data_IF_645625840291
#
_entry.id   IF_645625840291
#
_cell.length_a   1.000
_cell.length_b   1.000
_cell.length_c   1.000
_cell.angle_alpha   90.00
_cell.angle_beta   90.00
_cell.angle_gamma   90.00
#
_symmetry.space_group_name_H-M   'P 1'
#
loop_
_entity.id
_entity.type
_entity.pdbx_description
1 polymer ?
#
# COMPACT_ATOMS: atom_id res chain seq x y z
N UNK A 1 -43.07 -17.74 -18.48
CA UNK A 1 -41.80 -17.00 -18.05
C UNK A 1 -41.23 -16.97 -19.14
N UNK A 2 -40.99 -16.32 -20.63
CA UNK A 2 -40.74 -16.65 -21.58
C UNK A 2 -40.70 -15.59 -22.77
N UNK A 3 -40.86 -14.24 -22.21
CA UNK A 3 -41.00 -12.81 -23.12
C UNK A 3 -39.76 -11.86 -23.17
N UNK A 4 -38.44 -12.60 -22.11
CA UNK A 4 -37.31 -11.07 -22.51
C UNK A 4 -36.52 -11.63 -23.33
N UNK A 5 -36.38 -12.14 -24.07
CA UNK A 5 -34.87 -12.26 -25.01
C UNK A 5 -35.02 -12.11 -26.39
N UNK A 6 -35.62 -10.29 -26.18
CA UNK A 6 -36.17 -10.31 -27.73
C UNK A 6 -35.25 -8.81 -27.87
N UNK A 7 -35.02 -7.91 -27.38
CA UNK A 7 -35.02 -6.56 -26.99
C UNK A 7 -33.51 -6.08 -27.91
N UNK A 8 -32.21 -7.35 -27.41
CA UNK A 8 -31.11 -7.05 -27.63
C UNK A 8 -30.65 -7.04 -28.92
N UNK A 9 -31.66 -6.29 -29.98
CA UNK A 9 -30.47 -6.70 -31.44
C UNK A 9 -30.15 -5.46 -32.32
N UNK A 10 -28.57 -5.18 -31.90
CA UNK A 10 -28.08 -4.61 -32.79
C UNK A 10 -27.80 -3.25 -33.01
N UNK A 11 -26.99 -3.20 -31.93
CA UNK A 11 -26.22 -1.76 -32.22
C UNK A 11 -24.88 -2.25 -32.53
N UNK A 12 -24.91 -2.47 -34.09
CA UNK A 12 -23.30 -2.71 -34.97
C UNK A 12 -22.69 -1.29 -34.83
N UNK A 13 -22.12 -0.98 -33.77
CA UNK A 13 -20.72 -0.16 -33.81
C UNK A 13 -19.73 -0.07 -35.21
N UNK A 14 -19.84 0.90 -35.64
CA UNK A 14 -19.11 1.20 -36.74
C UNK A 14 -17.32 0.91 -36.13
N UNK A 15 -16.86 0.14 -37.29
CA UNK A 15 -15.49 -0.73 -36.75
C UNK A 15 -14.40 0.77 -36.48
N UNK A 16 -14.50 2.14 -37.01
CA UNK A 16 -14.13 3.33 -36.72
C UNK A 16 -13.86 4.33 -35.13
N UNK A 17 -15.62 3.90 -34.73
CA UNK A 17 -15.97 4.50 -33.93
C UNK A 17 -15.17 3.45 -32.40
N UNK A 18 -15.31 2.18 -32.52
CA UNK A 18 -14.64 1.69 -31.72
C UNK A 18 -13.26 1.52 -31.65
N UNK A 19 -12.67 2.34 -32.75
CA UNK A 19 -11.06 2.41 -32.67
C UNK A 19 -10.67 3.82 -32.06
N UNK A 20 -11.87 4.23 -31.67
CA UNK A 20 -11.61 5.72 -31.04
C UNK A 20 -11.73 5.98 -29.89
N UNK A 21 -13.06 5.08 -29.33
CA UNK A 21 -13.29 5.09 -27.94
C UNK A 21 -12.12 3.81 -27.25
N UNK A 22 -11.46 3.25 -28.37
CA UNK A 22 -10.29 2.31 -27.57
C UNK A 22 -9.08 2.70 -26.98
N UNK A 23 -9.10 3.98 -28.37
CA UNK A 23 -7.60 4.35 -27.95
C UNK A 23 -7.91 5.91 -26.93
N UNK A 24 -9.04 6.55 -26.86
CA UNK A 24 -9.50 7.13 -25.62
C UNK A 24 -9.52 6.34 -24.34
N UNK A 25 -9.98 5.26 -24.05
CA UNK A 25 -9.82 4.62 -23.02
C UNK A 25 -8.87 4.08 -22.60
N UNK A 26 -7.54 3.70 -23.38
CA UNK A 26 -5.95 3.44 -23.19
C UNK A 26 -5.32 4.70 -22.78
N UNK A 27 -5.59 5.87 -22.88
CA UNK A 27 -5.03 6.96 -22.77
C UNK A 27 -5.77 7.59 -21.44
N UNK A 28 -6.77 7.43 -21.13
CA UNK A 28 -7.39 7.33 -19.26
C UNK A 28 -6.78 6.14 -18.66
N UNK A 29 -6.28 5.31 -18.87
CA UNK A 29 -5.65 4.02 -18.42
C UNK A 29 -3.88 4.82 -18.17
N UNK A 30 -3.22 5.73 -18.89
CA UNK A 30 -1.79 5.82 -19.09
C UNK A 30 -1.86 7.20 -18.24
N UNK A 31 -2.75 7.82 -18.07
CA UNK A 31 -2.61 8.95 -17.41
C UNK A 31 -2.69 8.81 -15.70
N UNK A 32 -3.89 7.72 -15.76
CA UNK A 32 -3.90 6.83 -14.13
C UNK A 32 -3.04 6.14 -13.75
N UNK A 33 -1.73 5.51 -14.55
CA UNK A 33 -0.68 5.10 -14.49
C UNK A 33 0.17 6.00 -13.82
N UNK A 34 0.25 6.95 -14.88
CA UNK A 34 1.52 8.16 -14.41
C UNK A 34 1.07 9.23 -13.10
N UNK A 35 -0.03 9.12 -12.94
CA UNK A 35 -0.75 9.67 -11.80
C UNK A 35 -0.70 9.03 -10.18
N UNK A 36 -0.60 7.91 -10.16
CA UNK A 36 0.08 6.73 -9.39
C UNK A 36 1.31 7.02 -9.43
N UNK A 37 1.99 6.64 -10.45
CA UNK A 37 3.52 7.28 -10.04
C UNK A 37 4.49 7.87 -9.73
N UNK A 38 3.39 9.24 -9.92
CA UNK A 38 3.81 10.63 -9.64
C UNK A 38 3.57 10.53 -7.93
N UNK A 39 2.20 10.34 -7.69
CA UNK A 39 2.13 10.13 -6.27
C UNK A 39 3.15 9.25 -4.92
N UNK A 40 3.39 8.24 -5.65
CA UNK A 40 4.65 7.51 -5.28
C UNK A 40 6.12 8.46 -5.20
N UNK A 41 6.39 8.90 -6.28
CA UNK A 41 7.46 9.50 -6.31
C UNK A 41 7.18 11.17 -5.06
N UNK A 42 6.00 11.74 -5.04
CA UNK A 42 5.99 12.73 -4.26
C UNK A 42 6.53 12.05 -2.52
N UNK A 43 5.49 10.64 -2.07
CA UNK A 43 6.24 10.18 -0.75
C UNK A 43 7.68 10.14 -0.88
N UNK A 44 8.29 9.80 -1.57
CA UNK A 44 9.96 9.88 -1.26
C UNK A 44 10.80 11.12 -1.10
N UNK A 45 10.08 11.99 -1.80
CA UNK A 45 10.44 13.41 -1.74
C UNK A 45 10.39 14.13 -0.67
N UNK A 46 8.87 14.34 -0.29
CA UNK A 46 8.38 15.31 0.61
C UNK A 46 8.09 14.72 1.60
N UNK A 47 8.35 13.72 1.84
CA UNK A 47 8.13 13.11 3.38
C UNK A 47 7.76 13.76 4.76
N UNK A 48 6.95 13.21 5.67
CA UNK A 48 7.17 13.54 6.84
C UNK A 48 7.39 12.44 7.69
N UNK A 49 7.96 12.30 8.37
CA UNK A 49 7.89 11.46 9.54
C UNK A 49 7.11 11.62 11.26
N UNK A 50 6.32 10.72 11.42
CA UNK A 50 5.45 10.40 13.20
C UNK A 50 5.97 8.80 13.34
N UNK A 51 5.07 8.70 14.44
CA UNK A 51 5.64 7.55 15.47
C UNK A 51 3.96 6.95 14.86
N UNK A 52 4.28 5.61 14.69
CA UNK A 52 3.23 4.65 14.22
C UNK A 52 3.11 3.33 15.32
N UNK A 53 1.73 2.61 15.66
CA UNK A 53 2.01 1.62 16.97
C UNK A 53 1.37 0.63 16.17
N UNK A 54 2.20 -1.30 16.18
CA UNK A 54 1.38 -1.98 15.55
C UNK A 54 0.22 -2.48 16.76
N UNK A 55 -0.66 -2.74 15.80
CA UNK A 55 -1.92 -3.00 16.55
C UNK A 55 -2.36 -4.68 16.34
N UNK A 56 -2.35 -5.02 15.11
CA UNK A 56 -2.43 -6.39 14.95
C UNK A 56 -1.37 -7.13 14.01
N UNK A 57 -1.38 -8.43 13.82
CA UNK A 57 -0.76 -8.79 12.67
C UNK A 57 -1.74 -10.02 11.82
N UNK A 58 -1.82 -9.88 10.28
CA UNK A 58 -3.20 -10.86 10.11
C UNK A 58 -2.03 -11.94 8.92
N UNK A 59 -2.42 -12.71 8.82
CA UNK A 59 -2.11 -13.85 8.09
C UNK A 59 -2.82 -13.64 7.04
N UNK A 60 -1.28 -13.09 5.37
CA UNK A 60 -2.12 -13.27 4.18
C UNK A 60 -2.33 -14.73 4.02
N UNK A 61 -2.96 -15.32 3.56
CA UNK A 61 -2.69 -16.40 2.82
C UNK A 61 -2.58 -16.56 1.36
N UNK A 62 -3.69 -15.80 0.38
CA UNK A 62 -3.12 -15.24 -0.74
C UNK A 62 -2.12 -15.12 -1.12
N UNK A 63 -0.69 -14.67 0.01
CA UNK A 63 0.47 -14.26 -0.63
C UNK A 63 1.69 -14.90 -0.16
N UNK A 64 1.25 -16.33 -0.19
CA UNK A 64 2.60 -17.17 0.16
C UNK A 64 3.00 -17.34 1.15
N UNK A 65 2.03 -17.02 2.92
CA UNK A 65 3.07 -16.78 3.66
C UNK A 65 3.27 -15.57 4.16
N UNK A 66 3.07 -14.16 3.85
CA UNK A 66 3.24 -12.87 4.01
C UNK A 66 2.27 -13.00 5.06
N UNK A 67 2.52 -11.39 6.08
CA UNK A 67 1.87 -10.75 7.10
C UNK A 67 1.58 -9.35 6.22
N UNK A 68 0.44 -9.10 6.95
CA UNK A 68 -0.63 -8.16 6.92
C UNK A 68 -0.10 -7.47 8.43
N UNK A 69 0.37 -6.22 8.50
CA UNK A 69 0.89 -5.57 9.48
C UNK A 69 0.18 -4.24 9.67
N UNK A 70 -0.75 -4.81 10.64
CA UNK A 70 -1.57 -3.33 11.01
C UNK A 70 -1.25 -2.08 12.13
N UNK A 71 -1.19 -1.05 11.76
CA UNK A 71 -0.67 -0.18 12.69
C UNK A 71 -1.58 1.05 12.82
N UNK A 72 -1.72 1.58 13.76
CA UNK A 72 -2.13 3.19 13.64
C UNK A 72 -1.09 4.02 14.03
N UNK A 73 -1.29 5.45 13.56
CA UNK A 73 -0.84 6.85 13.60
C UNK A 73 -1.45 7.80 13.69
N UNK A 74 -0.87 8.92 14.91
CA UNK A 74 -1.90 10.20 14.43
C UNK A 74 -0.71 10.99 13.28
N UNK A 75 -1.36 11.94 12.77
CA UNK A 75 -1.33 13.07 12.18
C UNK A 75 -2.47 14.29 12.64
N UNK A 76 -1.93 15.97 13.42
CA UNK A 76 -2.59 16.49 13.75
C UNK A 76 -3.84 15.66 14.80
N UNK A 77 -4.99 16.14 14.52
CA UNK A 77 -5.89 15.61 15.53
C UNK A 77 -6.89 14.29 15.02
N UNK A 78 -6.17 13.40 13.65
CA UNK A 78 -6.56 12.50 13.11
C UNK A 78 -5.57 11.24 13.68
N UNK A 79 -6.47 9.89 14.02
CA UNK A 79 -6.19 8.96 14.02
C UNK A 79 -6.16 7.82 12.95
N UNK A 80 -5.44 7.94 12.46
CA UNK A 80 -5.46 6.86 10.46
C UNK A 80 -4.74 5.57 11.06
N UNK A 81 -5.39 4.71 10.56
CA UNK A 81 -5.33 2.97 10.73
C UNK A 81 -4.91 2.49 9.28
N UNK A 82 -3.86 1.89 9.18
CA UNK A 82 -3.11 1.52 7.69
C UNK A 82 -2.56 -0.11 8.23
N UNK A 83 -1.89 -0.90 6.96
CA UNK A 83 -1.50 -1.97 6.78
C UNK A 83 -0.58 -1.85 5.92
N UNK A 84 0.51 -2.42 6.33
CA UNK A 84 1.68 -2.92 5.57
C UNK A 84 1.75 -4.07 5.63
N UNK A 85 2.14 -5.10 4.05
CA UNK A 85 2.60 -6.32 3.46
C UNK A 85 3.89 -6.57 4.19
N UNK A 86 4.51 -7.37 5.06
CA UNK A 86 5.70 -7.67 4.90
C UNK A 86 5.71 -9.57 5.16
N UNK A 87 6.94 -10.00 4.64
CA UNK A 87 7.35 -11.06 4.24
C UNK A 87 8.51 -12.08 4.86
N UNK A 88 9.34 -10.60 5.31
CA UNK A 88 10.64 -10.75 6.04
C UNK A 88 10.00 -11.68 7.20
N UNK A 89 9.20 -11.46 8.29
CA UNK A 89 8.92 -11.77 9.23
C UNK A 89 7.52 -12.85 9.44
N UNK A 90 7.86 -13.72 10.19
CA UNK A 90 6.72 -14.77 10.73
C UNK A 90 5.82 -14.20 11.23
N UNK A 91 4.41 -14.97 10.88
CA UNK A 91 3.34 -14.26 11.97
C UNK A 91 3.24 -14.54 12.91
N UNK A 92 3.99 -15.40 13.79
CA UNK A 92 4.54 -16.05 15.20
C UNK A 92 5.26 -14.85 15.80
N UNK A 93 6.11 -14.17 15.26
CA UNK A 93 7.25 -13.46 15.71
C UNK A 93 6.91 -12.17 15.77
N UNK A 94 5.79 -12.04 14.30
CA UNK A 94 4.62 -10.64 14.65
C UNK A 94 4.08 -10.67 15.63
N UNK A 95 3.18 -11.42 15.77
CA UNK A 95 2.12 -11.51 17.06
C UNK A 95 2.78 -11.27 18.22
N UNK A 96 4.23 -12.15 18.61
CA UNK A 96 4.82 -11.92 20.24
C UNK A 96 5.62 -10.52 20.38
N UNK A 97 6.38 -10.38 18.91
CA UNK A 97 7.28 -9.07 19.50
C UNK A 97 6.78 -7.59 18.87
N UNK A 98 5.68 -7.64 18.06
CA UNK A 98 5.95 -6.43 17.31
C UNK A 98 4.71 -5.77 17.85
N UNK A 99 3.53 -6.28 18.25
CA UNK A 99 2.10 -5.91 18.72
C UNK A 99 2.27 -4.86 19.88
N UNK A 100 2.03 -3.69 19.89
CA UNK A 100 2.33 -2.90 20.77
C UNK A 100 3.87 -1.86 20.79
N UNK A 101 4.67 -2.16 19.71
CA UNK A 101 5.62 -1.69 19.67
C UNK A 101 5.40 -0.26 18.56
N UNK A 102 6.28 0.44 18.85
CA UNK A 102 6.54 2.00 17.77
C UNK A 102 7.57 1.52 16.72
N UNK A 103 7.12 2.55 15.82
CA UNK A 103 8.25 2.63 14.57
C UNK A 103 7.86 3.62 14.19
N UNK A 104 8.59 4.58 13.30
CA UNK A 104 9.22 5.29 12.42
C UNK A 104 7.42 5.03 11.05
N UNK A 105 6.81 6.20 10.87
CA UNK A 105 5.74 5.86 9.52
C UNK A 105 5.91 7.44 8.85
N UNK A 106 6.54 7.08 7.85
CA UNK A 106 6.62 8.01 6.78
C UNK A 106 5.04 8.25 6.09
N UNK A 107 4.69 9.70 6.11
CA UNK A 107 3.45 10.03 5.22
C UNK A 107 3.45 11.27 4.54
N UNK A 108 3.08 11.42 3.65
CA UNK A 108 3.06 12.89 2.62
C UNK A 108 1.99 13.24 3.22
N UNK A 109 2.53 14.65 3.76
CA UNK A 109 1.67 15.75 4.03
C UNK A 109 0.49 16.04 3.46
N UNK A 110 0.53 15.63 2.11
CA UNK A 110 -0.72 16.86 0.61
C UNK A 110 -1.79 15.35 0.74
N UNK A 111 -1.39 14.60 1.14
CA UNK A 111 -2.32 12.79 1.36
C UNK A 111 -1.75 12.05 2.15
N UNK A 112 -2.45 12.22 3.38
CA UNK A 112 -2.10 11.53 4.55
C UNK A 112 -2.52 9.68 4.59
N UNK A 113 -2.91 9.49 3.06
CA UNK A 113 -3.16 8.34 2.65
C UNK A 113 -1.81 7.05 2.18
N UNK A 114 -1.32 7.91 1.86
CA UNK A 114 0.04 7.67 1.18
C UNK A 114 0.72 7.43 2.74
N UNK A 115 0.79 6.74 3.40
CA UNK A 115 1.77 6.30 4.42
C UNK A 115 2.28 5.35 4.42
N UNK A 116 3.95 5.10 5.11
CA UNK A 116 4.02 3.52 5.23
C UNK A 116 5.07 3.58 6.41
N UNK A 117 5.14 2.17 7.31
CA UNK A 117 5.61 2.21 8.37
C UNK A 117 7.22 1.35 7.96
N UNK A 118 8.44 1.98 8.79
CA UNK A 118 9.28 1.93 8.21
C UNK A 118 10.23 0.79 9.64
N UNK A 119 10.42 -0.77 9.23
CA UNK A 119 10.32 -1.16 10.46
C UNK A 119 11.48 -2.17 10.15
N UNK A 120 11.95 -2.89 8.60
CA UNK A 120 13.11 -3.38 8.30
C UNK A 120 14.61 -2.49 7.90
N UNK A 121 15.27 -2.73 7.57
CA UNK A 121 16.75 -1.78 7.65
C UNK A 121 16.39 -1.88 5.73
N UNK A 122 15.72 -2.25 5.06
CA UNK A 122 14.99 -2.21 3.84
C UNK A 122 14.18 -0.76 3.28
N UNK A 123 13.21 -0.95 4.78
CA UNK A 123 12.20 0.14 4.25
C UNK A 123 13.42 1.61 4.73
N UNK A 124 14.16 1.55 5.20
CA UNK A 124 14.59 2.87 6.00
C UNK A 124 15.46 3.27 4.57
N UNK A 125 16.39 2.48 4.13
CA UNK A 125 17.29 2.53 2.72
C UNK A 125 16.48 3.28 2.21
N UNK A 126 15.28 2.41 1.28
CA UNK A 126 14.08 2.83 0.05
C UNK A 126 14.28 4.00 0.49
N UNK A 127 13.55 4.72 1.87
CA UNK A 127 13.07 6.09 2.25
C UNK A 127 14.38 7.40 2.58
N UNK A 128 16.02 6.62 1.82
CA UNK A 128 17.16 7.46 2.29
C UNK A 128 16.89 7.67 3.77
N UNK A 129 16.48 6.93 4.94
CA UNK A 129 17.08 7.38 6.24
C UNK A 129 17.56 6.25 6.86
N UNK A 130 18.08 6.93 7.33
CA UNK A 130 19.29 6.15 8.07
C UNK A 130 18.84 4.84 9.43
N UNK A 131 18.73 3.20 9.58
CA UNK A 131 18.42 2.87 10.48
C UNK A 131 18.63 2.66 11.75
N UNK A 132 17.94 2.92 12.44
CA UNK A 132 18.34 3.55 13.73
C UNK A 132 18.75 2.16 15.22
N UNK A 133 20.02 2.17 16.01
CA UNK A 133 20.46 1.30 16.46
C UNK A 133 18.93 1.01 17.57
N UNK A 134 18.54 1.59 17.92
CA UNK A 134 17.16 1.54 18.91
C UNK A 134 16.01 0.54 18.22
N UNK A 135 15.77 0.09 16.66
CA UNK A 135 15.67 -1.25 16.03
C UNK A 135 16.41 -2.39 15.77
N UNK A 136 17.73 -2.43 16.12
CA UNK A 136 18.56 -3.33 15.55
C UNK A 136 18.14 -5.08 16.05
N UNK A 137 16.91 -5.02 17.47
CA UNK A 137 16.89 -6.15 17.43
C UNK A 137 15.54 -6.61 16.58
N UNK A 138 14.95 -5.76 15.79
CA UNK A 138 14.32 -6.19 14.69
C UNK A 138 14.86 -7.50 13.83
N UNK A 139 16.29 -7.21 13.35
CA UNK A 139 17.13 -8.23 12.77
C UNK A 139 17.04 -9.81 13.05
N UNK A 140 16.76 -10.10 14.19
CA UNK A 140 16.64 -11.22 15.08
C UNK A 140 15.28 -11.99 14.37
N UNK A 141 14.46 -11.47 13.85
CA UNK A 141 13.26 -11.84 13.22
C UNK A 141 13.12 -11.91 11.72
N UNK A 142 14.01 -11.29 11.02
CA UNK A 142 13.86 -11.14 9.91
C UNK A 142 14.27 -12.47 9.02
N UNK A 143 13.83 -13.17 8.48
CA UNK A 143 14.04 -14.29 7.64
C UNK A 143 14.93 -13.74 6.17
N UNK A 144 15.84 -14.35 5.89
CA UNK A 144 17.03 -14.43 4.43
C UNK A 144 15.79 -15.21 3.62
#
# INVERSE_FOLDING_TARGET
>A
MLLQSKCLKGLKMNPKTSRILFSLFLTVIVLGIIYFLYQRCQLLKNHKITIGKVIECRFLSKSGGSISLVYEYQVDAFNNIRSKTENLIPLNDCNEHFIGKTFPVIYNPENKSFASMLITPRDFKSSNIIFPDTLNWVNKYLRE
#
